data_IF_661730548612
#
_entry.id   IF_661730548612
#
_cell.length_a   1.000
_cell.length_b   1.000
_cell.length_c   1.000
_cell.angle_alpha   90.00
_cell.angle_beta   90.00
_cell.angle_gamma   90.00
#
_symmetry.space_group_name_H-M   'P 1'
#
loop_
_entity.id
_entity.type
_entity.pdbx_description
1 polymer ?
2 non-polymer ?
3 non-polymer ?
4 non-polymer ?
5 water ?
#
# COMPACT_ATOMS: atom_id res chain seq x y z
N UNK A 16 0.28 6.60 -23.35
CA UNK A 16 -0.31 5.76 -22.25
C UNK A 16 -0.40 6.44 -20.88
N UNK A 17 0.38 7.49 -20.66
CA UNK A 17 0.31 8.20 -19.37
C UNK A 17 -1.12 8.70 -19.08
N UNK A 18 -1.83 9.15 -20.11
CA UNK A 18 -3.20 9.64 -19.97
C UNK A 18 -3.31 10.73 -18.89
N UNK A 19 -2.77 11.90 -19.19
CA UNK A 19 -2.73 13.03 -18.26
C UNK A 19 -4.05 13.78 -18.11
N UNK A 20 -4.98 13.54 -19.02
CA UNK A 20 -6.27 14.24 -19.02
C UNK A 20 -7.29 13.74 -17.99
N UNK A 21 -6.98 12.63 -17.30
CA UNK A 21 -7.85 12.12 -16.25
C UNK A 21 -7.04 11.92 -14.98
N UNK A 22 -7.72 11.91 -13.85
CA UNK A 22 -7.07 11.71 -12.58
C UNK A 22 -6.77 10.22 -12.38
N UNK A 23 -5.64 9.94 -11.72
CA UNK A 23 -5.20 8.57 -11.39
C UNK A 23 -4.86 8.62 -9.91
N UNK A 24 -5.11 7.51 -9.23
CA UNK A 24 -4.95 7.40 -7.78
C UNK A 24 -3.54 7.63 -7.25
N UNK A 25 -2.53 7.11 -7.94
CA UNK A 25 -1.14 7.29 -7.51
C UNK A 25 -0.69 8.75 -7.49
N UNK A 26 -1.18 9.48 -8.46
CA UNK A 26 -0.85 10.88 -8.70
C UNK A 26 -1.57 11.82 -7.77
N UNK A 27 -2.89 11.59 -7.59
CA UNK A 27 -3.67 12.35 -6.58
C UNK A 27 -2.92 12.18 -5.24
N UNK A 28 -2.67 10.91 -4.88
CA UNK A 28 -1.90 10.56 -3.64
C UNK A 28 -0.59 11.34 -3.55
N UNK A 29 0.19 11.31 -4.63
CA UNK A 29 1.48 11.96 -4.63
C UNK A 29 1.32 13.46 -4.49
N UNK A 30 0.30 14.01 -5.15
CA UNK A 30 0.03 15.46 -5.06
C UNK A 30 -0.27 15.87 -3.62
N UNK A 31 -1.18 15.14 -3.00
CA UNK A 31 -1.63 15.46 -1.64
C UNK A 31 -0.48 15.36 -0.64
N UNK A 32 0.40 14.36 -0.78
CA UNK A 32 1.47 14.28 0.22
C UNK A 32 2.71 15.11 -0.11
N UNK A 33 2.67 15.88 -1.20
CA UNK A 33 3.74 16.84 -1.46
C UNK A 33 4.74 16.51 -2.54
N UNK A 34 4.44 15.53 -3.38
CA UNK A 34 5.32 15.15 -4.47
C UNK A 34 5.05 16.03 -5.68
N UNK A 35 5.80 15.82 -6.76
CA UNK A 35 5.68 16.61 -7.98
C UNK A 35 5.09 15.79 -9.12
N UNK A 36 4.88 14.51 -8.88
CA UNK A 36 4.52 13.58 -9.95
C UNK A 36 3.02 13.52 -10.11
N UNK A 37 2.47 14.61 -10.65
CA UNK A 37 1.03 14.72 -10.88
C UNK A 37 0.77 15.76 -11.97
N UNK A 38 -0.43 15.70 -12.53
CA UNK A 38 -0.85 16.58 -13.57
C UNK A 38 -2.07 17.42 -13.12
N UNK A 39 -2.44 18.46 -13.90
CA UNK A 39 -3.62 19.27 -13.54
C UNK A 39 -4.87 18.48 -13.09
N UNK A 40 -5.25 17.44 -13.84
CA UNK A 40 -6.42 16.60 -13.49
C UNK A 40 -6.33 16.01 -12.07
N UNK A 41 -5.10 15.68 -11.66
CA UNK A 41 -4.83 15.09 -10.36
C UNK A 41 -4.91 16.14 -9.26
N UNK A 42 -4.43 17.35 -9.52
CA UNK A 42 -4.50 18.44 -8.55
C UNK A 42 -5.97 18.84 -8.29
N UNK A 43 -6.73 18.90 -9.39
CA UNK A 43 -8.14 19.26 -9.40
C UNK A 43 -8.93 18.24 -8.54
N UNK A 44 -8.63 16.96 -8.72
CA UNK A 44 -9.31 15.91 -7.97
C UNK A 44 -8.94 16.01 -6.49
N UNK A 45 -7.66 16.18 -6.23
CA UNK A 45 -7.13 16.31 -4.87
C UNK A 45 -7.73 17.45 -4.08
N UNK A 46 -7.73 18.62 -4.70
CA UNK A 46 -8.35 19.81 -4.16
C UNK A 46 -9.86 19.66 -3.95
N UNK A 47 -10.56 19.02 -4.89
CA UNK A 47 -12.00 18.82 -4.70
C UNK A 47 -12.24 17.95 -3.48
N UNK A 48 -11.46 16.88 -3.36
CA UNK A 48 -11.52 15.95 -2.20
C UNK A 48 -11.17 16.56 -0.86
N UNK A 49 -10.13 17.41 -0.87
CA UNK A 49 -9.74 18.09 0.36
C UNK A 49 -10.82 19.10 0.82
N UNK A 50 -11.59 19.63 -0.14
CA UNK A 50 -12.71 20.53 0.15
C UNK A 50 -13.79 19.77 0.89
N UNK A 51 -13.99 18.53 0.50
CA UNK A 51 -14.97 17.65 1.12
C UNK A 51 -14.47 17.13 2.46
N UNK A 52 -13.17 16.86 2.54
CA UNK A 52 -12.56 16.33 3.76
C UNK A 52 -11.21 16.99 4.04
N UNK A 53 -11.23 18.07 4.83
CA UNK A 53 -9.98 18.81 5.06
C UNK A 53 -8.84 17.97 5.61
N UNK A 54 -9.15 16.87 6.29
CA UNK A 54 -8.10 16.01 6.85
C UNK A 54 -7.41 15.08 5.82
N UNK A 55 -7.85 15.08 4.55
CA UNK A 55 -7.25 14.19 3.51
C UNK A 55 -5.70 14.10 3.59
N UNK A 56 -4.97 15.25 3.58
CA UNK A 56 -3.49 15.17 3.68
C UNK A 56 -2.95 14.51 4.96
N UNK A 57 -3.66 14.68 6.08
CA UNK A 57 -3.24 14.07 7.35
C UNK A 57 -3.34 12.55 7.18
N UNK A 58 -4.47 12.13 6.66
CA UNK A 58 -4.78 10.72 6.40
C UNK A 58 -3.81 10.08 5.39
N UNK A 59 -3.61 10.74 4.24
CA UNK A 59 -2.74 10.20 3.20
C UNK A 59 -1.27 10.14 3.69
N UNK A 60 -0.85 11.14 4.43
CA UNK A 60 0.49 11.14 5.03
C UNK A 60 0.62 10.05 6.07
N UNK A 61 -0.40 9.88 6.92
CA UNK A 61 -0.38 8.86 8.00
C UNK A 61 -0.29 7.44 7.44
N UNK A 62 -0.92 7.22 6.28
CA UNK A 62 -0.81 5.96 5.57
C UNK A 62 0.66 5.73 5.13
N UNK A 63 1.23 6.71 4.47
CA UNK A 63 2.61 6.60 4.04
C UNK A 63 3.54 6.39 5.24
N UNK A 64 3.28 7.07 6.36
CA UNK A 64 4.07 6.88 7.60
C UNK A 64 3.81 5.48 8.17
N UNK A 65 2.61 4.93 7.95
CA UNK A 65 2.29 3.59 8.47
C UNK A 65 3.15 2.58 7.70
N UNK A 66 3.18 2.69 6.37
CA UNK A 66 4.07 1.88 5.54
C UNK A 66 5.50 1.84 6.07
N UNK A 67 6.03 2.99 6.47
CA UNK A 67 7.42 3.07 6.98
C UNK A 67 7.62 2.31 8.30
N UNK A 68 6.67 2.42 9.23
CA UNK A 68 6.77 1.73 10.50
C UNK A 68 6.53 0.23 10.32
N UNK A 69 5.58 -0.14 9.44
CA UNK A 69 5.33 -1.54 9.18
C UNK A 69 6.55 -2.22 8.55
N UNK A 70 7.19 -1.57 7.58
CA UNK A 70 8.34 -2.19 6.89
C UNK A 70 9.51 -2.27 7.86
N UNK A 71 9.69 -1.21 8.65
CA UNK A 71 10.75 -1.23 9.66
C UNK A 71 10.52 -2.40 10.63
N UNK A 72 9.28 -2.58 11.10
CA UNK A 72 8.92 -3.71 11.95
C UNK A 72 9.29 -5.06 11.32
N UNK A 73 8.83 -5.27 10.10
CA UNK A 73 9.07 -6.49 9.38
C UNK A 73 10.56 -6.80 9.21
N UNK A 74 11.31 -5.79 8.80
CA UNK A 74 12.73 -5.94 8.52
C UNK A 74 13.49 -6.20 9.80
N UNK A 75 13.21 -5.38 10.80
CA UNK A 75 13.93 -5.37 12.06
C UNK A 75 13.48 -6.42 13.07
N UNK A 76 12.22 -6.31 13.52
CA UNK A 76 11.67 -7.23 14.51
C UNK A 76 11.43 -8.64 13.97
N UNK A 77 10.77 -8.73 12.81
CA UNK A 77 10.46 -10.03 12.22
C UNK A 77 11.57 -10.66 11.38
N UNK A 78 12.62 -9.90 11.12
CA UNK A 78 13.75 -10.39 10.31
C UNK A 78 13.48 -10.74 8.86
N UNK A 79 12.41 -10.21 8.28
CA UNK A 79 12.05 -10.48 6.88
C UNK A 79 13.03 -9.77 5.92
N UNK A 80 13.50 -10.52 4.93
CA UNK A 80 14.49 -10.06 3.96
C UNK A 80 13.99 -10.08 2.54
N UNK A 81 12.70 -10.32 2.36
CA UNK A 81 12.08 -10.40 1.04
C UNK A 81 10.70 -9.77 1.09
N UNK A 82 10.47 -8.80 0.21
CA UNK A 82 9.18 -8.09 0.18
C UNK A 82 8.57 -8.12 -1.23
N UNK A 83 7.27 -8.29 -1.33
CA UNK A 83 6.52 -8.22 -2.60
C UNK A 83 5.46 -7.14 -2.31
N UNK A 84 5.53 -6.05 -3.06
CA UNK A 84 4.70 -4.85 -2.82
C UNK A 84 3.76 -4.62 -3.96
N UNK A 85 2.46 -4.73 -3.68
CA UNK A 85 1.42 -4.61 -4.69
C UNK A 85 0.74 -3.25 -4.55
N UNK A 86 0.77 -2.48 -5.63
CA UNK A 86 0.25 -1.13 -5.68
C UNK A 86 1.32 -0.23 -5.08
N UNK A 87 2.51 -0.33 -5.65
CA UNK A 87 3.65 0.40 -5.16
C UNK A 87 3.47 1.91 -5.17
N UNK A 88 2.78 2.46 -6.15
CA UNK A 88 2.71 3.92 -6.20
C UNK A 88 3.98 4.60 -6.65
N UNK A 89 3.85 5.92 -6.80
CA UNK A 89 4.90 6.82 -7.23
C UNK A 89 5.99 6.76 -6.18
N UNK A 90 7.26 6.62 -6.60
CA UNK A 90 8.31 6.60 -5.59
C UNK A 90 8.39 7.87 -4.77
N UNK A 91 8.58 7.72 -3.46
CA UNK A 91 8.72 8.82 -2.54
C UNK A 91 9.68 8.38 -1.43
N UNK A 92 10.69 9.18 -1.17
CA UNK A 92 11.69 8.84 -0.17
C UNK A 92 11.22 8.98 1.28
N UNK A 93 11.47 7.95 2.12
CA UNK A 93 12.12 6.67 1.89
C UNK A 93 11.18 5.63 1.25
N UNK A 94 11.65 4.93 0.25
CA UNK A 94 10.85 3.90 -0.41
C UNK A 94 10.97 2.62 0.42
N UNK A 95 10.09 1.67 0.17
CA UNK A 95 10.10 0.45 0.95
C UNK A 95 11.44 -0.23 0.95
N UNK A 96 12.09 -0.36 -0.21
CA UNK A 96 13.40 -1.07 -0.26
C UNK A 96 14.44 -0.31 0.48
N UNK A 97 14.31 1.02 0.52
CA UNK A 97 15.31 1.83 1.22
C UNK A 97 15.21 1.57 2.73
N UNK A 98 13.99 1.47 3.25
CA UNK A 98 13.81 1.14 4.66
C UNK A 98 14.35 -0.27 4.94
N UNK A 99 13.98 -1.24 4.09
CA UNK A 99 14.40 -2.64 4.29
C UNK A 99 15.92 -2.82 4.13
N UNK A 100 16.51 -2.19 3.12
CA UNK A 100 17.93 -2.36 2.91
C UNK A 100 18.77 -1.59 3.93
N UNK A 101 18.18 -0.61 4.61
CA UNK A 101 18.92 0.13 5.66
C UNK A 101 19.04 -0.71 6.93
N UNK A 102 18.05 -1.56 7.19
CA UNK A 102 18.10 -2.48 8.32
C UNK A 102 18.99 -3.66 7.95
N UNK A 103 18.82 -4.16 6.71
CA UNK A 103 19.54 -5.30 6.16
C UNK A 103 19.85 -5.11 4.67
N UNK A 104 21.10 -4.74 4.34
CA UNK A 104 21.47 -4.43 2.93
C UNK A 104 21.15 -5.50 1.90
N UNK A 105 21.17 -6.76 2.31
CA UNK A 105 20.87 -7.86 1.40
C UNK A 105 19.40 -8.02 1.11
N UNK A 106 18.53 -7.20 1.70
CA UNK A 106 17.09 -7.38 1.50
C UNK A 106 16.72 -7.24 0.03
N UNK A 107 15.71 -7.98 -0.37
CA UNK A 107 15.22 -8.02 -1.75
C UNK A 107 13.78 -7.55 -1.77
N UNK A 108 13.40 -6.82 -2.82
CA UNK A 108 12.04 -6.27 -2.97
C UNK A 108 11.57 -6.30 -4.41
N UNK A 109 10.34 -6.73 -4.62
CA UNK A 109 9.70 -6.65 -5.95
C UNK A 109 8.57 -5.67 -5.78
N UNK A 110 8.57 -4.63 -6.62
CA UNK A 110 7.60 -3.59 -6.60
C UNK A 110 6.68 -3.84 -7.78
N UNK A 111 5.42 -3.54 -7.59
CA UNK A 111 4.42 -3.80 -8.63
C UNK A 111 3.33 -2.72 -8.72
N UNK A 112 3.00 -2.25 -9.93
CA UNK A 112 1.94 -1.26 -10.05
C UNK A 112 1.39 -1.38 -11.45
N UNK A 113 0.14 -0.95 -11.64
CA UNK A 113 -0.43 -0.91 -12.98
C UNK A 113 -0.58 0.51 -13.55
N UNK A 114 -0.08 1.52 -12.87
CA UNK A 114 -0.15 2.88 -13.43
C UNK A 114 1.10 3.10 -14.29
N UNK A 115 0.97 3.32 -15.63
CA UNK A 115 2.16 3.56 -16.48
C UNK A 115 3.17 4.62 -15.95
N UNK A 116 2.70 5.58 -15.16
CA UNK A 116 3.59 6.60 -14.66
C UNK A 116 4.63 5.99 -13.74
N UNK A 117 4.27 4.90 -13.06
CA UNK A 117 5.24 4.32 -12.10
C UNK A 117 6.50 3.81 -12.84
N UNK A 118 6.29 3.16 -13.97
CA UNK A 118 7.39 2.66 -14.80
C UNK A 118 8.35 3.79 -15.19
N UNK A 119 7.82 4.98 -15.49
CA UNK A 119 8.63 6.13 -15.89
C UNK A 119 9.59 6.62 -14.81
N UNK A 120 9.21 6.34 -13.57
CA UNK A 120 9.98 6.74 -12.41
C UNK A 120 10.61 5.53 -11.73
N UNK A 121 10.67 4.40 -12.43
CA UNK A 121 11.16 3.14 -11.84
C UNK A 121 12.65 3.13 -11.50
N UNK A 122 13.45 4.06 -12.06
CA UNK A 122 14.88 4.08 -11.77
C UNK A 122 15.12 4.18 -10.26
N UNK A 123 14.32 4.95 -9.57
CA UNK A 123 14.48 5.10 -8.10
C UNK A 123 14.16 3.81 -7.36
N UNK A 124 13.26 3.01 -7.92
CA UNK A 124 12.87 1.73 -7.29
C UNK A 124 13.95 0.67 -7.49
N UNK A 125 14.63 0.77 -8.64
CA UNK A 125 15.68 -0.14 -9.03
C UNK A 125 17.06 0.19 -8.45
N UNK A 126 17.16 1.32 -7.76
CA UNK A 126 18.41 1.77 -7.19
C UNK A 126 18.65 1.02 -5.88
N UNK A 127 19.17 -0.19 -6.01
CA UNK A 127 19.36 -1.06 -4.86
C UNK A 127 20.76 -1.04 -4.30
N UNK A 128 20.89 -1.48 -3.06
CA UNK A 128 22.20 -1.70 -2.49
C UNK A 128 22.83 -2.79 -3.35
N UNK A 129 24.17 -2.85 -3.38
CA UNK A 129 24.77 -3.92 -4.16
C UNK A 129 24.50 -5.30 -3.53
N UNK A 130 24.41 -5.37 -2.20
CA UNK A 130 24.13 -6.65 -1.53
C UNK A 130 22.70 -7.11 -1.82
N UNK A 131 21.77 -6.17 -1.91
CA UNK A 131 20.36 -6.48 -2.12
C UNK A 131 20.02 -6.60 -3.57
N UNK A 132 18.71 -6.70 -3.84
CA UNK A 132 18.15 -6.77 -5.20
C UNK A 132 16.76 -6.07 -5.22
N UNK A 133 16.47 -5.29 -6.25
CA UNK A 133 15.07 -4.78 -6.40
C UNK A 133 14.67 -4.96 -7.84
N UNK A 134 13.37 -5.00 -8.06
CA UNK A 134 12.80 -5.19 -9.39
C UNK A 134 11.46 -4.51 -9.48
N UNK A 135 11.03 -4.18 -10.69
CA UNK A 135 9.74 -3.53 -10.85
C UNK A 135 9.02 -4.28 -11.94
N UNK A 136 7.76 -4.56 -11.70
CA UNK A 136 6.91 -5.24 -12.65
C UNK A 136 5.66 -4.41 -12.82
N UNK A 137 5.26 -4.14 -14.07
CA UNK A 137 4.01 -3.45 -14.33
C UNK A 137 2.99 -4.55 -14.57
N UNK A 138 1.98 -4.63 -13.69
CA UNK A 138 1.02 -5.70 -13.71
C UNK A 138 -0.19 -5.37 -12.85
N UNK A 139 -1.28 -6.08 -13.11
CA UNK A 139 -2.57 -5.90 -12.44
C UNK A 139 -2.75 -6.95 -11.34
N UNK A 140 -3.02 -6.51 -10.10
CA UNK A 140 -3.17 -7.47 -8.99
C UNK A 140 -4.32 -8.47 -9.21
N UNK A 141 -5.27 -8.11 -10.07
CA UNK A 141 -6.34 -9.02 -10.44
C UNK A 141 -5.81 -10.18 -11.31
N UNK A 142 -4.51 -10.22 -11.60
CA UNK A 142 -3.92 -11.32 -12.37
C UNK A 142 -2.68 -11.78 -11.63
N UNK A 143 -2.87 -12.51 -10.52
CA UNK A 143 -1.71 -12.95 -9.72
C UNK A 143 -0.64 -13.75 -10.48
N UNK A 144 -1.04 -14.50 -11.50
CA UNK A 144 -0.08 -15.29 -12.29
C UNK A 144 0.95 -14.39 -12.98
N UNK A 145 0.49 -13.27 -13.53
CA UNK A 145 1.39 -12.32 -14.20
C UNK A 145 2.38 -11.72 -13.23
N UNK A 146 2.04 -11.69 -11.94
CA UNK A 146 2.94 -11.18 -10.93
C UNK A 146 3.86 -12.31 -10.48
N UNK A 147 3.26 -13.39 -9.97
CA UNK A 147 3.97 -14.54 -9.42
C UNK A 147 4.89 -15.25 -10.43
N UNK A 148 4.45 -15.38 -11.67
CA UNK A 148 5.30 -15.99 -12.73
C UNK A 148 6.20 -14.97 -13.44
N UNK A 149 6.19 -13.70 -13.02
CA UNK A 149 7.05 -12.69 -13.62
C UNK A 149 8.51 -13.05 -13.45
N UNK A 150 9.28 -13.04 -14.57
CA UNK A 150 10.68 -13.34 -14.51
C UNK A 150 11.38 -12.42 -13.52
N UNK A 151 10.99 -11.15 -13.50
CA UNK A 151 11.59 -10.14 -12.62
C UNK A 151 11.41 -10.53 -11.16
N UNK A 152 10.28 -11.15 -10.85
CA UNK A 152 10.01 -11.62 -9.49
C UNK A 152 10.81 -12.89 -9.16
N UNK A 153 10.78 -13.87 -10.06
CA UNK A 153 11.52 -15.13 -9.86
C UNK A 153 13.05 -14.98 -9.83
N UNK A 154 13.58 -13.95 -10.49
CA UNK A 154 15.02 -13.71 -10.43
C UNK A 154 15.35 -12.89 -9.20
N UNK A 155 14.33 -12.38 -8.52
CA UNK A 155 14.59 -11.53 -7.37
C UNK A 155 14.27 -12.20 -6.05
N UNK A 156 13.11 -12.84 -5.98
CA UNK A 156 12.68 -13.48 -4.72
C UNK A 156 12.78 -15.01 -4.78
N UNK A 157 13.06 -15.60 -3.62
CA UNK A 157 13.09 -17.04 -3.41
C UNK A 157 11.80 -17.38 -2.64
N UNK A 158 10.80 -17.93 -3.32
CA UNK A 158 9.50 -18.20 -2.65
C UNK A 158 9.49 -19.40 -1.69
N UNK A 159 10.66 -20.02 -1.50
CA UNK A 159 10.81 -21.08 -0.53
C UNK A 159 11.31 -20.45 0.79
N UNK A 160 11.54 -19.14 0.78
CA UNK A 160 11.95 -18.41 2.00
C UNK A 160 10.89 -17.33 2.33
N UNK A 161 10.82 -16.89 3.61
CA UNK A 161 9.75 -15.96 3.99
C UNK A 161 9.75 -14.65 3.20
N UNK A 162 8.54 -14.26 2.81
CA UNK A 162 8.23 -13.04 2.04
C UNK A 162 7.12 -12.22 2.76
N UNK A 163 7.33 -10.90 2.88
CA UNK A 163 6.30 -9.99 3.41
C UNK A 163 5.51 -9.47 2.18
N UNK A 164 4.21 -9.81 2.11
CA UNK A 164 3.32 -9.33 1.03
C UNK A 164 2.75 -8.02 1.55
N UNK A 165 3.14 -6.92 0.91
CA UNK A 165 2.66 -5.59 1.31
C UNK A 165 1.59 -5.13 0.30
N UNK A 166 0.41 -4.92 0.80
CA UNK A 166 -0.73 -4.53 -0.03
C UNK A 166 -1.31 -3.30 0.65
N UNK A 167 -0.72 -2.15 0.36
CA UNK A 167 -1.01 -0.94 1.09
C UNK A 167 -1.71 0.13 0.30
N UNK A 168 -2.86 0.53 0.84
CA UNK A 168 -3.65 1.62 0.28
C UNK A 168 -4.08 1.31 -1.11
N UNK A 169 -4.35 0.04 -1.36
CA UNK A 169 -4.81 -0.36 -2.70
C UNK A 169 -6.11 -1.12 -2.70
N UNK A 170 -6.36 -1.92 -1.67
CA UNK A 170 -7.54 -2.78 -1.69
C UNK A 170 -8.87 -2.00 -1.71
N UNK A 171 -8.86 -0.74 -1.31
CA UNK A 171 -10.10 0.04 -1.37
C UNK A 171 -10.51 0.31 -2.83
N UNK A 172 -9.61 0.06 -3.79
CA UNK A 172 -9.98 0.18 -5.23
C UNK A 172 -10.44 -1.14 -5.84
N UNK A 173 -10.57 -2.18 -4.99
CA UNK A 173 -10.97 -3.50 -5.45
C UNK A 173 -12.35 -3.77 -4.87
N UNK A 174 -13.30 -3.89 -5.77
CA UNK A 174 -14.71 -4.09 -5.40
C UNK A 174 -14.99 -5.55 -5.05
N UNK A 175 -16.06 -5.77 -4.34
CA UNK A 175 -16.46 -7.12 -3.92
C UNK A 175 -16.68 -8.11 -5.04
N UNK A 176 -17.19 -7.64 -6.17
CA UNK A 176 -17.37 -8.53 -7.31
C UNK A 176 -16.08 -9.15 -7.85
N UNK A 177 -14.91 -8.63 -7.49
CA UNK A 177 -13.63 -9.21 -7.92
C UNK A 177 -12.99 -10.08 -6.86
N UNK A 178 -13.64 -10.16 -5.69
CA UNK A 178 -13.18 -10.92 -4.54
C UNK A 178 -11.81 -10.45 -4.05
N UNK A 179 -11.76 -9.25 -3.48
CA UNK A 179 -10.51 -8.69 -2.95
C UNK A 179 -9.80 -9.61 -1.95
N UNK A 180 -10.58 -10.23 -1.08
CA UNK A 180 -10.03 -11.18 -0.13
C UNK A 180 -9.37 -12.35 -0.87
N UNK A 181 -10.01 -12.86 -1.90
CA UNK A 181 -9.48 -13.99 -2.67
C UNK A 181 -8.21 -13.64 -3.44
N UNK A 182 -8.21 -12.47 -4.06
CA UNK A 182 -7.05 -11.98 -4.79
C UNK A 182 -5.84 -11.87 -3.84
N UNK A 183 -6.06 -11.28 -2.69
CA UNK A 183 -4.97 -11.13 -1.71
C UNK A 183 -4.44 -12.47 -1.21
N UNK A 184 -5.35 -13.36 -0.84
CA UNK A 184 -4.99 -14.68 -0.34
C UNK A 184 -4.40 -15.58 -1.44
N UNK A 185 -4.71 -15.28 -2.69
CA UNK A 185 -4.11 -16.00 -3.80
C UNK A 185 -2.63 -15.61 -3.93
N UNK A 186 -2.28 -14.35 -3.66
CA UNK A 186 -0.90 -13.85 -3.70
C UNK A 186 -0.06 -14.36 -2.52
N UNK A 187 -0.73 -14.57 -1.39
CA UNK A 187 -0.09 -15.07 -0.18
C UNK A 187 0.11 -16.58 -0.23
N UNK A 188 -0.71 -17.27 -1.01
CA UNK A 188 -0.69 -18.73 -1.05
C UNK A 188 0.70 -19.37 -1.27
N UNK A 189 1.47 -18.90 -2.30
CA UNK A 189 2.78 -19.52 -2.58
C UNK A 189 3.92 -19.09 -1.67
N UNK A 190 3.63 -18.18 -0.74
CA UNK A 190 4.62 -17.72 0.19
C UNK A 190 4.65 -18.72 1.33
N UNK A 191 5.84 -19.03 1.84
CA UNK A 191 5.95 -20.07 2.87
C UNK A 191 5.59 -19.63 4.29
N UNK A 192 5.49 -20.61 5.18
CA UNK A 192 5.23 -20.34 6.58
C UNK A 192 6.31 -19.38 7.05
N UNK A 193 5.93 -18.44 7.89
CA UNK A 193 6.84 -17.42 8.36
C UNK A 193 6.70 -16.16 7.53
N UNK A 194 6.00 -16.25 6.41
CA UNK A 194 5.76 -15.08 5.60
C UNK A 194 4.77 -14.16 6.39
N UNK A 195 4.49 -12.98 5.83
CA UNK A 195 3.55 -12.03 6.39
C UNK A 195 2.70 -11.31 5.35
N UNK A 196 1.59 -10.79 5.83
CA UNK A 196 0.72 -9.96 5.03
C UNK A 196 0.55 -8.64 5.82
N UNK A 197 0.86 -7.53 5.17
CA UNK A 197 0.69 -6.18 5.75
C UNK A 197 -0.23 -5.42 4.81
N UNK A 198 -1.31 -4.85 5.36
CA UNK A 198 -2.29 -4.13 4.59
C UNK A 198 -2.74 -2.82 5.24
N UNK A 199 -3.13 -1.86 4.41
CA UNK A 199 -3.84 -0.68 4.94
C UNK A 199 -5.20 -0.71 4.23
N UNK A 200 -6.28 -0.61 5.01
CA UNK A 200 -7.62 -0.86 4.46
C UNK A 200 -8.49 0.35 4.76
N UNK A 201 -9.00 0.95 3.68
CA UNK A 201 -9.83 2.13 3.76
C UNK A 201 -11.18 1.88 4.41
N UNK A 202 -11.59 2.81 5.25
CA UNK A 202 -12.86 2.69 5.98
C UNK A 202 -13.51 4.07 6.12
N UNK A 203 -14.85 4.11 6.08
CA UNK A 203 -15.62 5.34 6.29
C UNK A 203 -16.14 5.45 7.74
N UNK A 204 -15.96 4.40 8.52
CA UNK A 204 -16.45 4.35 9.91
C UNK A 204 -16.18 5.52 10.82
N UNK A 205 -15.08 6.22 10.62
CA UNK A 205 -14.70 7.28 11.54
C UNK A 205 -15.15 8.70 11.21
N UNK A 206 -15.51 8.90 9.94
CA UNK A 206 -15.98 10.19 9.39
C UNK A 206 -16.85 9.85 8.17
N UNK A 207 -17.98 9.17 8.39
CA UNK A 207 -18.82 8.68 7.27
C UNK A 207 -19.20 9.70 6.23
N UNK A 208 -19.54 10.91 6.65
CA UNK A 208 -19.99 11.91 5.68
C UNK A 208 -18.89 12.40 4.73
N UNK A 209 -17.78 12.82 5.30
CA UNK A 209 -16.63 13.38 4.57
C UNK A 209 -15.87 12.30 3.76
N UNK A 210 -15.64 11.14 4.36
CA UNK A 210 -14.92 10.06 3.68
C UNK A 210 -15.85 9.51 2.57
N UNK A 211 -17.11 9.43 2.91
CA UNK A 211 -18.14 8.98 1.94
C UNK A 211 -18.11 9.89 0.74
N UNK A 212 -18.18 11.20 0.97
CA UNK A 212 -18.11 12.17 -0.14
C UNK A 212 -16.81 12.02 -0.97
N UNK A 213 -15.67 11.84 -0.32
CA UNK A 213 -14.42 11.59 -1.06
C UNK A 213 -14.49 10.32 -1.90
N UNK A 214 -15.03 9.23 -1.33
CA UNK A 214 -15.19 8.00 -2.10
C UNK A 214 -16.05 8.25 -3.35
N UNK A 215 -17.13 8.99 -3.23
CA UNK A 215 -17.95 9.27 -4.43
C UNK A 215 -17.23 10.20 -5.43
N UNK A 216 -16.29 11.01 -4.94
CA UNK A 216 -15.45 11.83 -5.84
C UNK A 216 -14.56 10.91 -6.67
N UNK A 217 -13.99 9.88 -6.03
CA UNK A 217 -13.19 8.89 -6.79
C UNK A 217 -14.09 8.17 -7.80
N UNK A 218 -15.27 7.75 -7.37
CA UNK A 218 -16.21 7.05 -8.29
C UNK A 218 -16.60 7.91 -9.48
N UNK A 219 -16.79 9.22 -9.26
CA UNK A 219 -17.17 10.14 -10.34
C UNK A 219 -16.04 10.37 -11.34
N UNK A 220 -14.83 10.01 -10.95
CA UNK A 220 -13.66 10.12 -11.80
C UNK A 220 -13.19 8.73 -12.25
N UNK A 221 -14.14 7.82 -12.40
CA UNK A 221 -13.88 6.47 -12.91
C UNK A 221 -12.93 5.63 -12.04
N UNK A 222 -12.93 5.88 -10.73
CA UNK A 222 -12.11 5.13 -9.80
C UNK A 222 -13.01 4.55 -8.68
N UNK A 223 -13.81 3.50 -9.02
CA UNK A 223 -14.71 2.84 -8.09
C UNK A 223 -13.99 2.54 -6.77
N UNK A 224 -14.67 2.68 -5.66
CA UNK A 224 -14.05 2.46 -4.36
C UNK A 224 -14.91 1.59 -3.44
N UNK A 225 -14.26 0.83 -2.56
CA UNK A 225 -14.92 -0.02 -1.59
C UNK A 225 -14.28 0.18 -0.22
N UNK A 226 -14.98 0.89 0.63
CA UNK A 226 -14.54 1.15 2.00
C UNK A 226 -15.12 0.05 2.89
N UNK A 227 -14.38 -0.29 3.94
CA UNK A 227 -14.74 -1.45 4.75
C UNK A 227 -14.82 -1.22 6.25
N UNK A 228 -15.67 -2.02 6.89
CA UNK A 228 -15.80 -2.05 8.34
C UNK A 228 -14.65 -2.85 8.91
N UNK A 229 -14.44 -2.72 10.21
CA UNK A 229 -13.41 -3.51 10.88
C UNK A 229 -13.66 -5.03 10.65
N UNK A 230 -14.91 -5.48 10.73
CA UNK A 230 -15.26 -6.90 10.49
C UNK A 230 -14.91 -7.35 9.06
N UNK A 231 -15.12 -6.46 8.08
CA UNK A 231 -14.77 -6.79 6.70
C UNK A 231 -13.25 -6.89 6.53
N UNK A 232 -12.53 -5.99 7.22
CA UNK A 232 -11.07 -5.98 7.19
C UNK A 232 -10.49 -7.25 7.79
N UNK A 233 -11.20 -7.80 8.77
CA UNK A 233 -10.75 -9.04 9.43
C UNK A 233 -10.74 -10.22 8.47
N UNK A 234 -11.64 -10.21 7.50
CA UNK A 234 -11.72 -11.27 6.52
C UNK A 234 -10.40 -11.52 5.80
N UNK A 235 -9.59 -10.49 5.63
CA UNK A 235 -8.32 -10.65 4.94
C UNK A 235 -7.32 -11.44 5.71
N UNK A 236 -7.44 -11.41 7.03
CA UNK A 236 -6.48 -12.01 7.91
C UNK A 236 -6.94 -13.32 8.57
N UNK A 237 -8.01 -13.94 8.07
CA UNK A 237 -8.49 -15.22 8.63
C UNK A 237 -7.42 -16.31 8.45
N UNK A 238 -7.13 -17.07 9.50
CA UNK A 238 -6.07 -18.10 9.44
C UNK A 238 -4.64 -17.59 9.59
N UNK A 239 -4.45 -16.27 9.61
CA UNK A 239 -3.14 -15.64 9.83
C UNK A 239 -3.05 -15.17 11.28
N UNK A 240 -1.84 -15.11 11.82
CA UNK A 240 -1.64 -14.62 13.15
C UNK A 240 -1.37 -13.11 13.12
N UNK A 241 -2.33 -12.30 13.57
CA UNK A 241 -2.11 -10.85 13.67
C UNK A 241 -1.08 -10.45 14.72
N UNK A 242 -0.20 -9.55 14.33
CA UNK A 242 0.79 -8.93 15.21
C UNK A 242 0.00 -7.94 16.06
N UNK A 243 0.27 -7.84 17.36
CA UNK A 243 -0.48 -6.88 18.18
C UNK A 243 -0.14 -5.46 17.67
N UNK A 244 -1.11 -4.52 17.73
CA UNK A 244 -2.46 -4.50 18.27
C UNK A 244 -3.58 -5.05 17.41
N UNK A 245 -3.23 -5.71 16.34
CA UNK A 245 -4.25 -6.22 15.42
C UNK A 245 -4.60 -5.20 14.37
N UNK A 246 -5.91 -5.09 14.08
CA UNK A 246 -6.40 -4.20 13.03
C UNK A 246 -6.92 -2.95 13.72
N UNK A 247 -6.13 -1.88 13.62
CA UNK A 247 -6.39 -0.58 14.25
C UNK A 247 -6.16 0.54 13.23
N UNK A 248 -6.71 1.70 13.53
CA UNK A 248 -6.43 2.87 12.69
C UNK A 248 -4.91 3.02 12.66
N UNK A 249 -4.40 3.37 11.48
CA UNK A 249 -2.94 3.40 11.21
C UNK A 249 -2.10 4.22 12.17
N UNK A 250 -2.59 5.39 12.62
CA UNK A 250 -1.82 6.24 13.57
C UNK A 250 -1.69 5.67 14.99
N UNK A 251 -2.45 4.62 15.28
CA UNK A 251 -2.40 3.88 16.53
C UNK A 251 -1.62 2.55 16.38
N UNK A 252 -1.06 2.27 15.19
CA UNK A 252 -0.28 1.02 15.00
C UNK A 252 1.19 1.31 15.25
N UNK A 253 1.68 0.88 16.41
CA UNK A 253 3.06 1.09 16.84
C UNK A 253 3.55 2.51 16.56
N UNK A 254 2.89 3.52 17.13
CA UNK A 254 3.28 4.91 16.89
C UNK A 254 4.63 5.32 17.46
N UNK A 255 5.23 6.32 16.82
CA UNK A 255 6.45 6.98 17.27
C UNK A 255 6.00 8.08 18.23
N UNK A 256 6.96 8.77 18.84
CA UNK A 256 6.65 9.87 19.77
C UNK A 256 5.50 10.75 19.27
N UNK A 257 5.68 11.32 18.07
CA UNK A 257 4.72 12.26 17.47
C UNK A 257 3.89 11.70 16.32
N UNK A 258 3.60 10.40 16.33
CA UNK A 258 2.80 9.78 15.27
C UNK A 258 1.33 10.25 15.23
N UNK A 259 0.76 10.58 16.39
CA UNK A 259 -0.63 11.05 16.48
C UNK A 259 -0.74 12.53 16.93
N UNK A 260 0.37 13.27 16.85
CA UNK A 260 0.43 14.69 17.28
C UNK A 260 -0.60 15.59 16.59
N UNK A 261 -1.78 15.72 17.21
CA UNK A 261 -2.87 16.55 16.69
C UNK A 261 -3.79 15.83 15.71
N UNK A 262 -3.77 14.50 15.72
CA UNK A 262 -4.59 13.69 14.84
C UNK A 262 -5.77 13.12 15.60
N UNK A 263 -6.96 13.50 15.15
CA UNK A 263 -8.20 13.04 15.73
C UNK A 263 -8.54 11.73 15.03
N UNK A 264 -9.28 10.85 15.69
CA UNK A 264 -9.66 9.58 15.04
C UNK A 264 -10.40 9.84 13.74
N UNK A 265 -11.19 10.89 13.71
CA UNK A 265 -11.94 11.20 12.48
C UNK A 265 -11.05 11.61 11.27
N UNK A 266 -9.80 11.94 11.54
CA UNK A 266 -8.85 12.37 10.51
C UNK A 266 -8.06 11.25 9.83
N UNK A 267 -8.39 9.99 10.16
CA UNK A 267 -7.69 8.78 9.67
C UNK A 267 -8.74 7.80 9.16
N UNK A 268 -8.69 7.53 7.88
CA UNK A 268 -9.64 6.63 7.24
C UNK A 268 -9.00 5.30 6.74
N UNK A 269 -7.88 4.89 7.33
CA UNK A 269 -7.24 3.61 7.02
C UNK A 269 -7.10 2.77 8.26
N UNK A 270 -7.50 1.50 8.17
CA UNK A 270 -7.05 0.51 9.18
C UNK A 270 -5.67 -0.02 8.75
N UNK A 271 -4.80 -0.29 9.73
CA UNK A 271 -3.51 -0.91 9.47
C UNK A 271 -3.42 -2.25 10.21
N UNK A 272 -2.79 -3.24 9.56
CA UNK A 272 -2.62 -4.59 10.15
C UNK A 272 -1.49 -5.35 9.44
N UNK A 273 -0.75 -6.11 10.26
CA UNK A 273 0.37 -6.95 9.84
C UNK A 273 0.10 -8.32 10.45
N UNK A 274 0.30 -9.40 9.70
CA UNK A 274 0.02 -10.72 10.24
C UNK A 274 1.02 -11.76 9.69
N UNK A 275 1.38 -12.75 10.53
CA UNK A 275 2.29 -13.84 10.13
C UNK A 275 1.52 -15.05 9.61
N UNK A 276 2.04 -15.70 8.57
CA UNK A 276 1.43 -16.90 7.98
C UNK A 276 1.98 -18.12 8.75
N UNK A 277 1.09 -18.91 9.39
CA UNK A 277 1.53 -20.05 10.22
C UNK A 277 2.24 -21.14 9.45
X LIG B 1 1.31 1.33 -1.57
X LIG B 1 1.66 2.81 -1.72
X LIG B 1 0.87 3.52 -2.83
X LIG B 1 -0.64 3.58 -2.58
X LIG B 1 -1.55 4.34 -3.90
X LIG B 1 1.45 3.51 -0.39
X LIG B 1 2.12 4.47 -0.02
X LIG B 1 0.59 3.10 0.40
X LIG B 1 -2.44 3.06 -4.72
X LIG B 1 -1.61 2.45 -5.84
X LIG B 1 -2.20 1.21 -6.24
X LIG B 1 -1.56 3.34 -7.08
X LIG B 1 -0.20 3.51 -7.44
X LIG B 1 -2.33 2.57 -8.12
X LIG B 1 -1.92 2.79 -9.46
X LIG B 1 -2.11 1.14 -7.65
X LIG B 1 -3.11 0.19 -8.14
X LIG B 1 -4.43 0.38 -8.15
X LIG B 1 -5.07 -0.71 -8.66
X LIG B 1 -4.13 -1.59 -8.99
X LIG B 1 -4.12 -2.94 -9.57
X LIG B 1 -5.31 -3.51 -9.87
X LIG B 1 -2.92 -3.54 -9.77
X LIG B 1 -1.75 -2.95 -9.42
X LIG B 1 -1.68 -1.71 -8.89
X LIG B 1 -2.82 -1.01 -8.63
X LIG C 1 9.11 14.36 -4.95
X LIG C 1 9.09 13.26 -3.99
X LIG C 1 8.00 14.22 -5.90
X LIG C 1 8.99 15.60 -4.16
X LIG C 1 10.38 14.31 -5.67
X LIG D 1 17.68 -16.06 -6.15
X LIG D 1 17.80 -16.96 -5.06
X LIG D 1 16.25 -15.53 -6.20
X LIG D 1 15.38 -16.58 -6.65
#
# INVERSE_FOLDING_TARGET
GXGGAALPDNGWPADRIDTESAHSARIYDYIIGGKDYYPADKEAGDAMSREWPALPVHMRANRDWMNRAVAHLAKEAGIRQFLDIGTGIPTSPNLHEIAQSVAPESRVVYVDNDPIVLTLSQGLLASTPEGRTAYVEADMLDPASILDAPELRDTLDLTRPVALTVIAIVHFVLDEDDAVGIVRRLLEPLPSGSYLAMSIGTAEFAPQEVGRVAREYAARNMPMRLRTHAEAEEFFEGLELVEPGIVQVHKWHPDAATADGIRDEDIAMYGAVARKP
SAH N CA CB CG SD C O OXT C5' C4' O4' C3' O3' C2' O2' C1' N9 C8 N7 C5 C6 N6 N1 C2 N3 C4
SO4 S O1 O2 O3 O4
EDO C1 O1 C2 O2
#
